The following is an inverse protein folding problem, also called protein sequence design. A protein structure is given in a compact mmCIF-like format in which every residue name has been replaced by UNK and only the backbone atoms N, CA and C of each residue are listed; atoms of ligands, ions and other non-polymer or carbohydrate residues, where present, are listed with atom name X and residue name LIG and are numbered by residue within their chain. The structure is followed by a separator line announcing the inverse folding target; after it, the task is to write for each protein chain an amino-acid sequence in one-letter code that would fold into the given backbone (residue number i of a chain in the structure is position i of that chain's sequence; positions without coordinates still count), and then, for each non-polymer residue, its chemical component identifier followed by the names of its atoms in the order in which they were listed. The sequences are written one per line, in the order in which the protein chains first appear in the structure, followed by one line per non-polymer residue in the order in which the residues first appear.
data_IF_239419075240
#
_entry.id   IF_239419075240
#
_cell.length_a   1.000
_cell.length_b   1.000
_cell.length_c   1.000
_cell.angle_alpha   90.00
_cell.angle_beta   90.00
_cell.angle_gamma   90.00
#
_symmetry.space_group_name_H-M   'P 1'
#
loop_
_entity.id
_entity.type
_entity.pdbx_description
1 polymer ?
#
# COMPACT_ATOMS: atom_id res chain seq x y z
N UNK A 1 8.25 -14.45 -7.00
CA UNK A 1 7.53 -13.27 -6.48
C UNK A 1 7.80 -12.18 -7.51
N UNK A 2 5.96 -11.02 -7.40
CA UNK A 2 6.19 -10.42 -7.63
C UNK A 2 5.43 -9.13 -6.74
N UNK A 3 6.32 -8.43 -6.28
CA UNK A 3 5.96 -7.40 -4.90
C UNK A 3 6.58 -5.79 -5.47
N UNK A 4 5.69 -4.95 -5.63
CA UNK A 4 6.61 -3.70 -5.89
C UNK A 4 5.66 -2.57 -5.35
N UNK A 5 6.43 -2.11 -4.45
CA UNK A 5 6.04 -0.80 -3.60
C UNK A 5 6.35 0.66 -4.49
N UNK A 6 5.44 1.43 -4.52
CA UNK A 6 5.25 2.58 -5.43
C UNK A 6 5.71 3.82 -4.08
N UNK A 7 6.44 4.56 -3.88
CA UNK A 7 6.17 5.49 -3.01
C UNK A 7 6.57 7.06 -3.85
N UNK A 8 6.21 8.05 -3.05
CA UNK A 8 6.61 9.17 -4.01
C UNK A 8 5.39 10.01 -3.19
N UNK A 9 5.58 11.51 -3.79
CA UNK A 9 4.94 13.00 -2.64
C UNK A 9 3.45 12.84 -2.88
N UNK A 10 2.53 13.43 -2.67
CA UNK A 10 1.28 13.34 -2.73
C UNK A 10 1.22 13.71 -4.03
N UNK A 11 -0.04 14.14 -5.04
CA UNK A 11 -0.36 14.11 -5.97
C UNK A 11 1.04 14.08 -7.32
N UNK A 12 1.81 12.83 -6.64
CA UNK A 12 2.76 12.34 -7.92
C UNK A 12 2.47 11.58 -9.07
N UNK A 13 1.02 11.12 -9.12
CA UNK A 13 0.47 10.18 -9.76
C UNK A 13 0.54 9.08 -10.00
N UNK A 14 1.15 8.37 -8.28
CA UNK A 14 1.22 7.35 -7.90
C UNK A 14 -0.07 6.25 -8.12
N UNK A 15 -1.29 6.62 -7.60
CA UNK A 15 -2.57 5.63 -7.91
C UNK A 15 -3.13 5.59 -9.47
N UNK A 16 -2.20 6.23 -10.27
CA UNK A 16 -2.31 6.49 -11.46
C UNK A 16 -1.76 5.49 -11.98
N UNK A 17 -0.23 5.46 -11.76
CA UNK A 17 0.87 4.20 -12.31
C UNK A 17 0.71 2.72 -11.39
N UNK A 18 0.10 2.83 -10.34
CA UNK A 18 -0.25 1.81 -9.45
C UNK A 18 -1.29 0.71 -10.43
N UNK A 19 -2.65 1.39 -9.96
CA UNK A 19 -3.71 0.75 -11.34
C UNK A 19 -3.24 0.88 -12.81
N UNK A 20 -2.52 1.06 -13.75
CA UNK A 20 -1.79 0.87 -14.75
C UNK A 20 -1.07 -0.23 -14.95
N UNK A 21 -0.23 -0.39 -13.75
CA UNK A 21 0.71 -1.14 -13.82
C UNK A 21 -0.17 -2.64 -13.05
N UNK A 22 -0.97 -2.26 -12.19
CA UNK A 22 -1.90 -3.48 -11.51
C UNK A 22 -2.58 -4.62 -13.16
N UNK A 23 -3.56 -3.22 -13.92
CA UNK A 23 -3.88 -3.89 -15.17
C UNK A 23 -2.83 -4.85 -16.28
N UNK A 24 -1.86 -4.07 -16.53
CA UNK A 24 -0.82 -4.30 -17.31
C UNK A 24 -0.03 -5.54 -16.79
N UNK A 25 0.04 -5.85 -15.31
CA UNK A 25 0.90 -6.97 -14.74
C UNK A 25 -0.39 -8.37 -14.09
N UNK A 26 -1.26 -8.09 -14.10
CA UNK A 26 -2.82 -8.71 -13.73
C UNK A 26 -2.45 -8.99 -11.88
N UNK A 27 -1.98 -7.86 -11.89
CA UNK A 27 -1.16 -7.97 -10.19
C UNK A 27 -2.48 -7.13 -9.39
N UNK A 28 -2.73 -7.29 -8.50
CA UNK A 28 -3.51 -6.77 -6.94
C UNK A 28 -3.16 -5.70 -6.56
N UNK A 29 -3.55 -4.18 -6.39
CA UNK A 29 -3.23 -3.05 -6.52
C UNK A 29 -4.04 -2.55 -4.85
N UNK A 30 -3.24 -2.21 -3.90
CA UNK A 30 -3.29 -2.15 -2.47
C UNK A 30 -3.00 -0.76 -2.21
N UNK A 31 -4.05 0.07 -2.07
CA UNK A 31 -4.01 1.56 -1.57
C UNK A 31 -3.68 1.42 -0.09
N UNK A 32 -2.66 1.76 0.06
CA UNK A 32 -2.38 1.76 1.95
C UNK A 32 -3.43 2.64 2.34
N UNK A 33 -3.49 4.22 2.00
CA UNK A 33 -4.00 5.32 2.61
C UNK A 33 -5.49 4.38 2.60
N UNK A 34 -5.92 3.93 1.62
CA UNK A 34 -7.49 3.47 1.81
C UNK A 34 -7.45 2.29 3.56
N UNK A 35 -6.80 2.07 3.70
CA UNK A 35 -6.76 0.85 4.73
C UNK A 35 -6.46 1.77 6.43
N UNK A 36 -5.41 2.76 6.03
CA UNK A 36 -5.30 3.66 7.17
C UNK A 36 -6.29 4.63 7.80
N UNK A 37 -6.54 5.25 6.94
CA UNK A 37 -7.47 5.83 7.11
C UNK A 37 -9.12 5.86 7.22
N UNK A 38 -9.80 5.82 8.88
CA UNK A 38 -11.20 5.93 8.55
C UNK A 38 -12.19 6.81 8.66
N UNK A 39 -12.96 6.87 8.64
CA UNK A 39 -14.21 7.85 8.55
C UNK A 39 -13.77 9.10 9.60
N UNK A 40 -13.48 10.43 8.94
CA UNK A 40 -13.55 11.38 10.07
C UNK A 40 -11.78 11.59 10.02
N UNK A 41 -10.90 11.11 9.33
CA UNK A 41 -9.33 11.00 9.01
C UNK A 41 -9.17 11.05 10.05
N UNK A 42 -9.54 9.55 10.79
CA UNK A 42 -9.05 8.97 11.70
C UNK A 42 -8.10 7.71 11.34
N UNK A 43 -6.62 8.42 12.02
CA UNK A 43 -5.62 7.40 11.44
C UNK A 43 -6.24 5.91 12.14
N UNK A 44 -5.57 4.40 11.97
CA UNK A 44 -5.19 3.34 12.00
C UNK A 44 -4.03 3.44 13.05
N UNK A 45 -3.80 3.39 14.69
CA UNK A 45 -3.74 3.03 15.53
C UNK A 45 -1.89 2.18 14.75
N UNK A 46 -1.11 2.43 15.65
CA UNK A 46 0.00 1.88 15.04
C UNK A 46 -0.02 0.10 15.56
N UNK A 47 -0.23 -0.36 16.18
CA UNK A 47 -0.03 -2.14 16.89
C UNK A 47 -1.35 -2.13 15.31
N UNK A 48 -2.33 -1.66 15.02
CA UNK A 48 -3.33 -2.50 14.20
C UNK A 48 -2.46 -2.22 13.00
N UNK A 49 -2.08 -1.19 12.38
CA UNK A 49 -1.32 -0.70 11.05
C UNK A 49 -0.18 -1.69 11.16
N UNK A 50 0.28 -2.25 12.28
CA UNK A 50 1.70 -3.47 11.52
C UNK A 50 1.16 -4.45 11.48
N UNK A 51 -0.17 -4.81 12.33
CA UNK A 51 -1.42 -5.81 12.14
C UNK A 51 -1.38 -6.52 10.84
N UNK A 52 -2.14 -5.27 9.83
CA UNK A 52 -2.63 -5.12 8.32
C UNK A 52 -1.58 -5.11 7.63
N UNK A 53 -0.26 -4.58 7.72
CA UNK A 53 0.58 -4.32 6.70
C UNK A 53 1.04 -5.88 6.82
N UNK A 54 1.42 -6.81 7.81
CA UNK A 54 1.97 -8.03 7.93
C UNK A 54 1.43 -8.98 7.08
N UNK A 55 -0.26 -8.55 7.33
CA UNK A 55 -1.18 -9.61 6.86
C UNK A 55 -1.02 -9.62 5.56
N UNK A 56 -1.11 -8.27 4.62
CA UNK A 56 -0.95 -8.18 3.25
C UNK A 56 0.16 -8.12 2.64
N UNK A 57 1.46 -8.09 3.37
CA UNK A 57 2.61 -8.94 2.98
C UNK A 57 2.99 -10.65 2.37
N UNK A 58 1.97 -11.19 3.10
CA UNK A 58 2.45 -12.45 3.45
C UNK A 58 1.64 -12.67 1.97
N UNK A 59 1.16 -12.02 0.96
CA UNK A 59 0.41 -12.71 -0.33
C UNK A 59 1.43 -12.40 -1.32
N UNK A 60 1.72 -13.78 -1.97
CA UNK A 60 2.62 -13.70 -3.03
C UNK A 60 2.88 -12.91 -4.25
N UNK A 61 2.31 -12.34 -4.50
CA UNK A 61 2.13 -11.27 -5.11
C UNK A 61 1.42 -10.00 -5.25
N UNK A 62 1.91 -8.48 -4.70
CA UNK A 62 1.16 -7.42 -5.14
C UNK A 62 1.54 -6.23 -5.39
N UNK A 63 0.99 -5.08 -5.41
CA UNK A 63 1.44 -3.37 -5.83
C UNK A 63 0.87 -2.84 -4.51
N UNK A 64 1.76 -2.38 -3.38
CA UNK A 64 1.46 -1.35 -2.69
C UNK A 64 1.59 0.04 -3.04
N UNK A 65 0.63 1.15 -2.53
CA UNK A 65 0.75 2.24 -3.08
C UNK A 65 0.36 3.23 -1.63
N UNK A 66 2.01 3.62 -1.37
CA UNK A 66 2.03 5.00 0.16
C UNK A 66 2.65 4.69 0.66
N UNK A 67 3.04 6.04 1.07
CA UNK A 67 4.21 6.00 1.99
C UNK A 67 4.62 6.26 3.50
N UNK A 68 3.63 4.80 4.15
CA UNK A 68 4.35 4.41 5.43
C UNK A 68 5.34 4.35 6.22
N UNK A 69 6.30 4.89 6.28
CA UNK A 69 7.61 5.14 6.68
C UNK A 69 8.11 4.09 7.94
N UNK A 70 6.73 3.87 8.53
CA UNK A 70 6.70 2.85 10.13
C UNK A 70 7.02 1.49 9.68
N UNK A 71 6.38 1.05 8.54
CA UNK A 71 6.25 -0.26 7.94
C UNK A 71 7.06 -0.49 6.82
N UNK A 72 8.33 0.04 6.56
CA UNK A 72 9.14 0.14 4.87
C UNK A 72 10.29 -1.37 5.27
N UNK A 73 10.46 -1.58 6.58
CA UNK A 73 11.61 -2.70 7.08
C UNK A 73 10.77 -4.07 6.19
N UNK A 74 9.71 -4.26 6.47
CA UNK A 74 9.10 -5.29 6.54
C UNK A 74 8.07 -5.87 5.05
N UNK A 75 7.97 -4.55 4.20
CA UNK A 75 7.65 -4.63 3.01
C UNK A 75 8.59 -5.04 1.43
#
# INVERSE_FOLDING_TARGET
MKKILIIGSGGAGKSTLSRQLGNILNLEVIHLDSLYWHPGWVETPQPEWGQIVQELIKRESWIMDGNYSGTLDIR
#
